data_IF_242474189756
#
_entry.id   IF_242474189756
#
_cell.length_a   1.000
_cell.length_b   1.000
_cell.length_c   1.000
_cell.angle_alpha   90.00
_cell.angle_beta   90.00
_cell.angle_gamma   90.00
#
_symmetry.space_group_name_H-M   'P 1'
#
loop_
_entity.id
_entity.type
_entity.pdbx_description
1 polymer ?
#
# COMPACT_ATOMS: atom_id res chain seq x y z
N UNK A 1 -16.96 18.33 22.35
CA UNK A 1 -15.72 18.00 22.47
C UNK A 1 -14.94 18.82 21.58
N UNK A 2 -13.97 19.64 22.38
CA UNK A 2 -12.85 20.60 21.64
C UNK A 2 -11.57 19.72 21.72
N UNK A 3 -11.72 19.04 20.32
CA UNK A 3 -10.12 18.34 20.34
C UNK A 3 -9.83 18.57 18.52
N UNK A 4 -8.57 18.55 18.15
CA UNK A 4 -7.68 19.02 16.92
C UNK A 4 -8.60 17.83 16.26
N UNK A 5 -8.93 17.81 15.01
CA UNK A 5 -9.20 16.35 13.86
C UNK A 5 -8.37 16.14 13.32
N UNK A 6 -8.75 14.40 13.78
CA UNK A 6 -7.32 13.58 13.07
C UNK A 6 -7.28 13.91 11.65
N UNK A 7 -6.48 13.96 10.87
CA UNK A 7 -5.73 13.89 9.26
C UNK A 7 -5.27 12.95 9.02
N UNK A 8 -4.74 11.95 9.75
CA UNK A 8 -3.99 11.01 9.26
C UNK A 8 -4.26 9.50 10.07
N UNK A 9 -3.80 8.50 9.68
CA UNK A 9 -3.73 7.18 10.32
C UNK A 9 -2.77 6.81 10.67
N UNK A 10 -2.24 6.09 11.50
CA UNK A 10 -1.05 5.32 11.40
C UNK A 10 -1.41 4.00 10.63
N UNK A 11 -0.42 3.29 9.93
CA UNK A 11 -0.37 1.89 9.76
C UNK A 11 1.07 1.38 10.19
N UNK A 12 0.94 0.43 10.92
CA UNK A 12 2.42 -0.56 11.41
C UNK A 12 2.20 -2.11 10.47
N UNK A 13 3.58 -2.02 10.19
CA UNK A 13 4.11 -3.19 9.78
C UNK A 13 4.43 -3.98 10.09
N UNK A 14 4.31 -4.82 10.68
CA UNK A 14 5.24 -6.20 11.57
C UNK A 14 5.94 -7.24 10.69
N UNK A 15 6.77 -7.73 11.25
CA UNK A 15 7.56 -9.00 10.62
C UNK A 15 7.97 -9.85 11.38
N UNK A 16 7.92 -11.29 11.10
CA UNK A 16 8.76 -12.13 11.91
C UNK A 16 10.59 -11.87 11.35
N UNK A 17 10.93 -11.02 12.07
CA UNK A 17 12.64 -10.91 11.29
C UNK A 17 12.66 -9.96 10.39
N UNK A 18 13.74 -9.99 9.04
CA UNK A 18 13.67 -9.53 8.02
C UNK A 18 12.48 -9.47 7.23
N UNK A 19 11.72 -8.99 6.90
CA UNK A 19 10.97 -9.55 5.23
C UNK A 19 10.93 -9.81 4.80
N UNK A 20 10.62 -10.94 4.07
CA UNK A 20 10.62 -12.21 2.99
C UNK A 20 10.76 -11.16 1.75
N UNK A 21 9.59 -10.24 1.33
CA UNK A 21 9.65 -9.65 0.03
C UNK A 21 9.18 -8.18 0.20
N UNK A 22 9.83 -7.09 -0.10
CA UNK A 22 9.76 -5.92 0.10
C UNK A 22 9.97 -5.43 -1.58
N UNK A 23 9.39 -4.38 -2.06
CA UNK A 23 8.93 -4.19 -3.20
C UNK A 23 8.25 -2.80 -3.19
N UNK A 24 9.35 -1.76 -3.24
CA UNK A 24 9.26 -0.60 -2.33
C UNK A 24 9.02 0.16 -4.14
N UNK A 25 7.43 0.84 -3.63
CA UNK A 25 6.99 1.44 -4.93
C UNK A 25 7.79 2.91 -5.24
N UNK A 26 7.92 2.92 -6.78
CA UNK A 26 8.96 4.10 -7.41
C UNK A 26 8.22 4.41 -7.74
N UNK A 27 8.40 6.07 -7.58
CA UNK A 27 8.26 7.58 -7.90
C UNK A 27 9.12 8.18 -8.54
N UNK A 28 8.67 9.26 -10.07
CA UNK A 28 9.43 10.06 -10.55
C UNK A 28 10.27 10.69 -9.63
N UNK A 29 11.72 11.23 -9.93
CA UNK A 29 12.50 11.64 -9.10
C UNK A 29 12.80 13.17 -9.45
N UNK A 30 11.76 14.26 -9.15
CA UNK A 30 12.06 15.73 -9.18
C UNK A 30 12.97 16.03 -9.93
N UNK A 31 14.67 15.65 -9.59
CA UNK A 31 15.70 15.96 -9.96
C UNK A 31 16.48 15.37 -10.90
N UNK A 32 15.89 14.08 -11.74
CA UNK A 32 15.83 13.14 -12.20
C UNK A 32 17.41 14.00 -13.65
N UNK A 33 18.61 13.43 -13.61
CA UNK A 33 19.46 13.75 -14.61
C UNK A 33 20.36 14.76 -14.23
N UNK A 34 19.96 15.52 -13.15
CA UNK A 34 20.52 16.73 -12.58
C UNK A 34 21.82 15.87 -11.57
N UNK A 35 22.80 16.59 -11.53
CA UNK A 35 23.89 16.12 -10.67
C UNK A 35 23.72 16.22 -9.28
N UNK A 36 23.91 15.75 -8.72
CA UNK A 36 24.10 15.22 -7.07
C UNK A 36 24.95 16.53 -6.57
N UNK A 37 24.69 17.67 -5.95
CA UNK A 37 25.74 18.51 -5.40
C UNK A 37 25.25 18.73 -3.64
N UNK A 38 24.80 18.29 -3.53
CA UNK A 38 23.59 17.57 -2.06
C UNK A 38 25.40 17.98 -1.35
N UNK A 39 25.41 18.72 0.08
CA UNK A 39 26.34 18.66 1.24
C UNK A 39 25.28 18.73 2.55
N UNK A 40 26.49 17.99 3.27
CA UNK A 40 25.58 18.16 4.78
C UNK A 40 26.14 18.50 5.95
N UNK A 41 25.73 19.19 6.84
CA UNK A 41 27.00 18.84 8.58
C UNK A 41 26.41 17.67 9.14
N UNK A 42 27.64 17.35 9.48
CA UNK A 42 27.19 15.80 10.32
C UNK A 42 27.17 16.63 11.73
N UNK A 43 26.78 16.14 12.68
CA UNK A 43 26.58 16.92 14.07
C UNK A 43 27.79 17.02 14.53
N UNK A 44 28.47 18.37 15.10
CA UNK A 44 29.25 18.41 15.94
C UNK A 44 30.23 18.79 15.01
N UNK A 45 30.32 18.67 13.58
CA UNK A 45 31.53 19.46 12.21
C UNK A 45 31.31 20.23 11.83
N UNK A 46 31.98 21.54 11.59
CA UNK A 46 31.97 22.49 11.17
C UNK A 46 32.49 22.15 9.45
N UNK A 47 32.43 21.32 9.25
CA UNK A 47 32.94 20.92 7.94
C UNK A 47 32.05 20.10 7.19
N UNK A 48 31.03 21.03 5.99
CA UNK A 48 30.52 20.34 4.96
C UNK A 48 31.02 19.17 4.57
N UNK A 49 29.79 18.06 4.11
CA UNK A 49 30.37 16.81 3.76
C UNK A 49 29.51 16.77 2.72
N UNK A 50 30.62 16.13 1.70
CA UNK A 50 29.24 15.25 0.20
C UNK A 50 28.87 14.66 1.02
N UNK A 51 27.20 14.66 0.33
CA UNK A 51 26.24 13.58 0.18
C UNK A 51 26.74 12.63 -0.14
N UNK A 52 26.16 10.67 -0.01
CA UNK A 52 26.43 10.26 -0.51
C UNK A 52 25.94 10.06 -2.26
N UNK A 53 26.65 9.47 -2.92
CA UNK A 53 26.20 10.24 -4.63
C UNK A 53 26.37 11.57 -4.80
N UNK A 54 27.85 12.42 -4.51
CA UNK A 54 27.93 13.73 -5.25
C UNK A 54 28.57 13.54 -5.94
N UNK A 55 28.06 14.28 -6.79
CA UNK A 55 28.30 14.45 -8.39
C UNK A 55 28.06 13.98 -9.51
N UNK A 56 26.87 12.56 -8.83
CA UNK A 56 26.37 11.59 -9.85
C UNK A 56 24.98 12.22 -10.09
N UNK A 57 24.66 11.98 -11.12
CA UNK A 57 23.27 12.23 -11.82
C UNK A 57 21.94 11.57 -10.61
N UNK A 58 21.16 12.17 -10.37
CA UNK A 58 20.14 11.55 -9.63
C UNK A 58 18.89 10.48 -10.32
N UNK A 59 19.18 9.12 -10.12
CA UNK A 59 17.70 8.50 -10.66
C UNK A 59 16.45 8.88 -11.44
N UNK A 60 16.16 8.35 -12.59
CA UNK A 60 14.92 8.35 -13.00
C UNK A 60 13.98 8.57 -11.86
N UNK A 61 13.77 7.43 -11.13
CA UNK A 61 12.83 7.11 -10.01
C UNK A 61 13.66 7.19 -8.48
N UNK A 62 12.86 7.71 -7.40
CA UNK A 62 13.01 7.08 -6.08
C UNK A 62 11.98 5.93 -5.74
N UNK A 63 12.27 5.32 -4.49
CA UNK A 63 11.07 4.98 -3.43
C UNK A 63 9.92 5.82 -2.88
N UNK A 64 9.21 5.76 -3.34
CA UNK A 64 8.20 6.73 -2.84
C UNK A 64 8.06 6.82 -0.88
N UNK A 65 7.52 8.02 -0.96
CA UNK A 65 7.86 8.24 0.55
C UNK A 65 6.85 7.23 1.48
N UNK A 66 7.17 7.42 3.14
CA UNK A 66 5.79 7.05 3.98
C UNK A 66 4.93 7.78 4.62
N UNK A 67 4.66 8.53 3.55
CA UNK A 67 3.44 9.29 3.67
C UNK A 67 2.34 9.13 2.51
N UNK A 68 0.88 8.31 2.66
CA UNK A 68 0.39 7.86 1.70
C UNK A 68 -0.92 8.68 1.73
N UNK A 69 -1.73 9.28 0.26
CA UNK A 69 -2.57 9.98 0.25
C UNK A 69 -3.17 9.38 -0.52
N UNK A 70 -4.84 8.71 -0.13
CA UNK A 70 -5.79 8.18 -0.43
C UNK A 70 -7.14 8.97 -0.69
N UNK A 71 -7.67 9.39 -1.19
CA UNK A 71 -9.12 10.25 -1.36
C UNK A 71 -10.25 9.10 -1.14
N UNK A 72 -11.16 9.92 0.54
CA UNK A 72 -12.31 9.00 0.79
C UNK A 72 -13.17 9.19 -0.41
N UNK A 73 -14.07 8.16 -0.59
CA UNK A 73 -15.46 8.92 -1.09
C UNK A 73 -15.43 9.26 -2.77
N UNK A 74 -14.14 9.28 -3.34
CA UNK A 74 -13.98 9.55 -4.68
C UNK A 74 -13.89 8.28 -6.09
N UNK A 75 -13.30 7.50 -5.42
CA UNK A 75 -13.61 5.98 -6.19
C UNK A 75 -14.61 5.80 -6.69
N UNK A 76 -15.09 5.45 -7.93
CA UNK A 76 -16.22 5.00 -8.31
C UNK A 76 -16.38 3.01 -7.67
N UNK A 77 -17.46 3.32 -6.84
CA UNK A 77 -17.45 1.91 -6.56
C UNK A 77 -17.89 1.14 -7.72
N UNK A 78 -17.10 0.27 -8.26
CA UNK A 78 -17.02 -0.50 -9.21
C UNK A 78 -18.34 -2.05 -9.30
N UNK A 79 -18.07 -2.04 -8.26
CA UNK A 79 -19.53 -2.93 -7.78
C UNK A 79 -20.82 -2.57 -6.85
N UNK A 80 -20.92 -1.55 -6.85
CA UNK A 80 -21.98 -0.72 -5.85
C UNK A 80 -22.06 -1.40 -4.78
N UNK A 81 -21.56 -1.54 -4.01
CA UNK A 81 -21.79 -2.26 -2.54
C UNK A 81 -21.91 -1.36 -1.59
N UNK A 82 -23.25 -1.30 -0.38
CA UNK A 82 -23.33 -0.42 0.19
C UNK A 82 -22.23 -1.22 1.67
N UNK A 83 -21.42 -0.56 2.07
CA UNK A 83 -20.40 -1.01 3.19
C UNK A 83 -20.38 0.15 3.66
N UNK A 84 -20.59 0.08 5.11
CA UNK A 84 -20.31 1.61 5.72
C UNK A 84 -19.11 1.92 5.52
N UNK A 85 -18.22 1.22 5.79
CA UNK A 85 -16.52 1.30 6.02
C UNK A 85 -15.44 0.76 4.80
N UNK A 86 -15.58 0.90 3.79
CA UNK A 86 -15.06 0.78 2.72
C UNK A 86 -13.68 1.68 2.64
N UNK A 87 -12.11 1.19 2.43
CA UNK A 87 -11.37 1.50 2.27
C UNK A 87 -10.85 1.54 0.89
N UNK A 88 -9.91 2.81 0.14
CA UNK A 88 -9.63 2.87 -1.39
C UNK A 88 -9.17 1.71 -1.53
N UNK A 89 -9.52 1.25 -2.63
CA UNK A 89 -8.58 -0.01 -3.21
C UNK A 89 -6.94 0.09 -3.58
N UNK A 90 -6.68 1.50 -4.13
CA UNK A 90 -5.26 1.92 -4.11
C UNK A 90 -4.48 1.78 -2.79
N UNK A 91 -5.01 1.95 -1.73
CA UNK A 91 -4.71 1.50 -0.26
C UNK A 91 -3.99 0.21 -0.10
N UNK A 92 -4.81 -0.87 -0.84
CA UNK A 92 -4.88 -2.16 -0.40
C UNK A 92 -4.23 -2.56 -1.93
N UNK A 93 -3.92 -1.92 -2.83
CA UNK A 93 -2.99 -2.33 -3.91
C UNK A 93 -1.84 -1.82 -3.55
N UNK A 94 -1.71 -0.94 -3.23
CA UNK A 94 -0.16 -0.35 -2.45
C UNK A 94 0.55 -1.40 -1.64
N UNK A 95 -0.29 -1.86 -0.46
CA UNK A 95 0.29 -2.74 0.51
C UNK A 95 0.63 -4.14 0.27
N UNK A 96 -0.35 -4.74 -1.00
CA UNK A 96 -0.33 -5.91 -1.51
C UNK A 96 1.37 -5.77 -1.84
N UNK A 97 1.24 -5.43 -3.40
CA UNK A 97 2.44 -5.00 -4.47
C UNK A 97 3.99 -4.62 -3.80
N UNK A 98 3.70 -4.05 -2.54
CA UNK A 98 4.80 -3.56 -1.41
C UNK A 98 5.45 -4.84 -0.84
N UNK A 99 4.27 -5.89 -0.20
CA UNK A 99 5.10 -6.40 0.75
C UNK A 99 4.38 -8.27 0.30
N UNK A 100 4.60 -8.75 -0.88
CA UNK A 100 4.02 -9.64 -1.43
C UNK A 100 4.49 -9.90 -2.92
N UNK A 101 5.03 -10.97 -3.58
CA UNK A 101 5.04 -11.38 -5.11
C UNK A 101 3.77 -11.87 -5.59
N UNK A 102 3.38 -12.32 -6.58
CA UNK A 102 2.62 -12.79 -7.17
C UNK A 102 2.86 -14.62 -7.31
N UNK A 103 2.02 -15.27 -7.04
CA UNK A 103 1.45 -16.08 -6.45
C UNK A 103 1.51 -16.68 -5.28
N UNK A 104 1.79 -15.46 -4.05
CA UNK A 104 1.89 -15.96 -2.91
C UNK A 104 0.63 -15.52 -2.05
N UNK A 105 0.42 -15.50 -1.32
CA UNK A 105 -0.89 -15.71 -0.31
C UNK A 105 -1.23 -14.57 0.63
N UNK A 106 -2.64 -13.73 0.43
CA UNK A 106 -2.53 -12.98 0.83
C UNK A 106 -3.45 -12.68 2.00
N UNK A 107 -3.95 -13.00 3.50
CA UNK A 107 -4.96 -12.84 4.33
C UNK A 107 -5.37 -11.90 4.92
N UNK A 108 -6.82 -11.72 4.48
CA UNK A 108 -8.16 -10.79 5.48
C UNK A 108 -8.56 -11.22 6.57
N UNK A 109 -8.08 -11.24 7.47
CA UNK A 109 -9.06 -11.64 8.48
C UNK A 109 -10.24 -10.83 8.84
N UNK A 110 -11.05 -9.57 8.30
CA UNK A 110 -11.56 -8.96 8.48
C UNK A 110 -12.08 -8.52 6.90
N UNK A 111 -12.58 -9.49 6.21
CA UNK A 111 -12.32 -8.74 4.96
C UNK A 111 -14.01 -7.87 4.42
N UNK A 112 -14.64 -7.93 5.52
CA UNK A 112 -15.89 -7.39 4.93
C UNK A 112 -16.34 -7.60 3.72
N UNK A 113 -16.44 -6.53 2.62
CA UNK A 113 -16.82 -6.44 1.47
C UNK A 113 -16.16 -7.42 0.25
N UNK A 114 -14.69 -7.21 0.40
CA UNK A 114 -14.07 -8.04 0.24
C UNK A 114 -13.07 -7.74 -1.08
N UNK A 115 -12.65 -6.19 -0.63
CA UNK A 115 -11.51 -5.75 -1.20
C UNK A 115 -10.46 -6.17 -1.32
N UNK A 116 -9.48 -6.34 -0.53
CA UNK A 116 -8.59 -7.07 -0.39
C UNK A 116 -8.29 -8.24 -1.42
N UNK A 117 -9.79 -9.28 -1.20
CA UNK A 117 -9.40 -10.17 -2.34
C UNK A 117 -9.61 -10.09 -3.85
N UNK A 118 -10.32 -8.81 -4.26
CA UNK A 118 -10.46 -8.07 -5.49
C UNK A 118 -8.94 -7.79 -6.03
N UNK A 119 -8.54 -7.34 -5.40
CA UNK A 119 -7.13 -6.57 -5.16
C UNK A 119 -5.90 -7.37 -5.54
N UNK A 120 -5.92 -8.67 -4.78
CA UNK A 120 -4.80 -9.49 -4.52
C UNK A 120 -5.29 -10.59 -5.66
N UNK A 121 -6.20 -10.94 -6.55
CA UNK A 121 -6.73 -11.49 -7.65
C UNK A 121 -6.41 -10.54 -8.95
N UNK A 122 -6.29 -9.60 -9.08
CA UNK A 122 -6.02 -8.52 -10.20
C UNK A 122 -4.17 -8.39 -9.46
N UNK A 123 -3.84 -8.85 -8.89
CA UNK A 123 -2.36 -8.84 -9.11
C UNK A 123 -1.39 -9.91 -8.93
N UNK A 124 -2.35 -11.23 -9.02
CA UNK A 124 -2.10 -12.68 -9.24
C UNK A 124 -1.70 -13.06 -7.49
N UNK A 125 -2.03 -12.81 -6.99
CA UNK A 125 -1.85 -12.76 -5.33
C UNK A 125 -3.49 -14.13 -5.70
N UNK A 126 -2.97 -15.54 -4.35
CA UNK A 126 -4.28 -16.03 -3.65
C UNK A 126 -4.34 -15.54 -2.55
N UNK A 127 -5.44 -15.48 -2.38
CA UNK A 127 -5.91 -14.74 -0.97
C UNK A 127 -6.85 -15.79 -0.22
N UNK A 128 -6.52 -15.64 1.20
CA UNK A 128 -7.70 -15.89 2.28
C UNK A 128 -8.66 -14.70 3.05
N UNK A 129 -9.78 -14.80 2.81
CA UNK A 129 -10.72 -13.99 3.20
C UNK A 129 -11.62 -14.54 4.74
N UNK A 130 -11.49 -13.99 5.67
CA UNK A 130 -12.23 -14.28 6.98
C UNK A 130 -13.14 -12.94 7.49
N UNK A 131 -14.53 -13.71 7.17
CA UNK A 131 -15.54 -12.61 7.28
C UNK A 131 -16.58 -13.06 8.50
N UNK A 132 -16.84 -12.53 9.35
CA UNK A 132 -17.55 -13.35 10.64
C UNK A 132 -19.64 -12.89 10.18
N UNK A 133 -20.10 -11.66 9.60
CA UNK A 133 -21.01 -11.16 8.84
C UNK A 133 -21.51 -11.47 8.03
N UNK A 134 -22.65 -12.65 7.97
CA UNK A 134 -22.96 -13.52 6.70
C UNK A 134 -23.25 -12.59 5.66
N UNK A 135 -23.91 -11.86 5.86
CA UNK A 135 -24.67 -10.63 4.27
C UNK A 135 -23.18 -10.38 3.70
N UNK A 136 -22.31 -10.06 4.71
CA UNK A 136 -20.60 -9.16 3.91
C UNK A 136 -20.68 -10.94 2.60
N UNK A 137 -20.28 -11.69 3.43
CA UNK A 137 -20.23 -13.11 2.86
C UNK A 137 -20.59 -13.33 1.58
N UNK A 138 -21.72 -13.18 1.51
CA UNK A 138 -22.72 -13.38 0.68
C UNK A 138 -22.38 -12.25 -0.65
N UNK A 139 -21.96 -10.68 -0.18
CA UNK A 139 -21.31 -9.43 -1.04
C UNK A 139 -19.99 -10.24 -2.01
N UNK A 140 -19.15 -10.62 -0.73
CA UNK A 140 -17.83 -11.33 -1.55
C UNK A 140 -18.05 -12.89 -2.40
N UNK A 141 -18.66 -13.53 -1.68
CA UNK A 141 -19.42 -14.57 -2.90
C UNK A 141 -20.32 -13.85 -4.11
N UNK A 142 -20.68 -13.36 -4.50
CA UNK A 142 -21.07 -12.30 -5.68
C UNK A 142 -20.37 -11.68 -6.43
N UNK A 143 -19.32 -11.03 -5.81
CA UNK A 143 -17.98 -10.31 -6.01
C UNK A 143 -17.27 -10.85 -7.14
N UNK A 144 -16.85 -12.29 -6.64
CA UNK A 144 -15.97 -13.47 -7.07
C UNK A 144 -17.00 -14.50 -7.69
N UNK A 145 -17.94 -14.30 -8.54
CA UNK A 145 -18.81 -15.45 -8.99
C UNK A 145 -18.16 -15.43 -9.92
N UNK A 146 -17.40 -16.43 -10.36
CA UNK A 146 -16.81 -16.93 -12.16
C UNK A 146 -15.52 -16.28 -12.07
N UNK A 147 -14.94 -15.74 -11.03
CA UNK A 147 -13.35 -15.77 -11.03
C UNK A 147 -12.38 -16.38 -9.88
N UNK A 148 -13.38 -17.33 -8.91
CA UNK A 148 -12.49 -17.60 -8.20
C UNK A 148 -13.38 -19.38 -7.64
N UNK A 149 -12.73 -20.24 -7.33
CA UNK A 149 -13.20 -21.36 -6.36
C UNK A 149 -13.21 -20.75 -5.55
N UNK A 150 -14.24 -20.56 -4.83
CA UNK A 150 -14.83 -20.00 -3.16
C UNK A 150 -15.05 -21.32 -2.26
N UNK A 151 -13.85 -21.87 -1.87
CA UNK A 151 -14.04 -22.89 -0.51
C UNK A 151 -14.21 -22.41 0.50
N UNK A 152 -15.27 -22.96 0.97
CA UNK A 152 -16.07 -22.47 2.57
C UNK A 152 -15.98 -23.30 3.30
#
# INVERSE_FOLDING_TARGET
HKRYEQEFEFMFIFSKGKPATVNLIQVPCKHAGKRNTGTSRNGGSDRLQKKHGFGKPYKETKPHGNIFEYPIGVEPDRFKVKHPAKFPEKLVYDQIITWSNPGEVVLDCFAGSGTTGIVAYETKRDCILIELERAYCDIIRNRFKGRFDVVI
#
